data_IF_604873513973
#
_entry.id   IF_604873513973
#
_cell.length_a   1.000
_cell.length_b   1.000
_cell.length_c   1.000
_cell.angle_alpha   90.00
_cell.angle_beta   90.00
_cell.angle_gamma   90.00
#
_symmetry.space_group_name_H-M   'P 1'
#
loop_
_entity.id
_entity.type
_entity.pdbx_description
1 polymer ?
#
# COMPACT_ATOMS: atom_id res chain seq x y z
N UNK A 1 -55.72 21.71 -24.20
CA UNK A 1 -55.56 20.58 -25.11
C UNK A 1 -54.29 20.92 -25.73
N UNK A 2 -53.43 20.90 -24.99
CA UNK A 2 -51.78 21.62 -25.85
C UNK A 2 -50.85 21.05 -25.32
N UNK A 3 -51.19 20.08 -24.19
CA UNK A 3 -49.97 18.94 -23.63
C UNK A 3 -50.13 17.71 -24.20
N UNK A 4 -50.47 17.61 -24.90
CA UNK A 4 -49.99 15.97 -25.62
C UNK A 4 -49.07 15.85 -27.12
N UNK A 5 -48.77 17.14 -27.49
CA UNK A 5 -48.38 16.79 -28.64
C UNK A 5 -46.74 17.06 -28.48
N UNK A 6 -46.00 17.31 -27.22
CA UNK A 6 -44.56 17.69 -26.59
C UNK A 6 -44.44 16.38 -26.09
N UNK A 7 -45.05 15.06 -25.74
CA UNK A 7 -44.37 13.96 -25.67
C UNK A 7 -43.76 13.00 -26.59
N UNK A 8 -44.72 13.17 -27.45
CA UNK A 8 -44.04 11.77 -28.73
C UNK A 8 -42.78 12.57 -29.30
N UNK A 9 -42.62 14.15 -29.52
CA UNK A 9 -41.15 14.62 -29.57
C UNK A 9 -40.45 14.19 -28.79
N UNK A 10 -40.39 14.35 -27.46
CA UNK A 10 -39.49 14.50 -26.44
C UNK A 10 -39.28 13.28 -26.41
N UNK A 11 -39.98 12.04 -26.45
CA UNK A 11 -39.74 10.69 -26.48
C UNK A 11 -38.68 10.28 -27.68
N UNK A 12 -39.46 10.48 -28.96
CA UNK A 12 -38.08 10.52 -30.14
C UNK A 12 -36.59 11.01 -29.70
N UNK A 13 -36.46 12.42 -29.36
CA UNK A 13 -35.53 13.02 -29.24
C UNK A 13 -34.72 12.35 -28.72
N UNK A 14 -35.23 11.77 -26.75
CA UNK A 14 -34.76 10.93 -26.05
C UNK A 14 -34.09 9.82 -26.46
N UNK A 15 -34.93 9.29 -27.28
CA UNK A 15 -34.74 7.97 -27.62
C UNK A 15 -33.45 8.03 -29.02
N UNK A 16 -33.44 9.05 -29.83
CA UNK A 16 -32.56 9.30 -30.95
C UNK A 16 -30.88 9.86 -30.01
N UNK A 17 -31.23 10.32 -28.65
CA UNK A 17 -30.01 10.78 -27.87
C UNK A 17 -29.35 9.47 -27.94
N UNK A 18 -30.27 8.25 -27.26
CA UNK A 18 -30.12 7.19 -26.63
C UNK A 18 -28.77 6.48 -27.50
N UNK A 19 -29.60 6.01 -28.84
CA UNK A 19 -29.57 5.86 -29.90
C UNK A 19 -27.74 6.17 -30.18
N UNK A 20 -27.98 7.67 -30.54
CA UNK A 20 -26.66 8.55 -30.81
C UNK A 20 -25.40 8.19 -29.54
N UNK A 21 -25.60 8.19 -28.34
CA UNK A 21 -24.67 7.87 -27.70
C UNK A 21 -24.33 6.27 -27.46
N UNK A 22 -25.10 5.05 -27.83
CA UNK A 22 -24.59 3.92 -27.82
C UNK A 22 -23.66 3.91 -28.66
N UNK A 23 -24.19 4.43 -30.16
CA UNK A 23 -23.53 3.87 -31.20
C UNK A 23 -21.77 5.07 -31.67
N UNK A 24 -21.85 5.88 -31.02
CA UNK A 24 -20.92 6.86 -30.67
C UNK A 24 -19.98 6.41 -29.54
N UNK A 25 -20.50 5.30 -28.48
CA UNK A 25 -19.55 4.52 -27.45
C UNK A 25 -18.72 3.60 -27.85
N UNK A 26 -19.75 2.79 -29.07
CA UNK A 26 -19.21 1.44 -29.83
C UNK A 26 -17.93 1.74 -30.75
N UNK A 27 -18.41 3.04 -31.19
CA UNK A 27 -17.27 3.80 -32.34
C UNK A 27 -16.15 3.83 -31.73
N UNK A 28 -16.23 4.52 -30.79
CA UNK A 28 -14.98 4.96 -29.05
C UNK A 28 -14.44 3.68 -29.04
N UNK A 29 -14.73 2.63 -28.37
CA UNK A 29 -14.70 1.67 -28.25
C UNK A 29 -13.78 0.80 -29.08
N UNK A 30 -14.59 0.93 -30.17
CA UNK A 30 -13.47 0.26 -31.81
C UNK A 30 -12.26 1.01 -32.13
N UNK A 31 -12.38 2.76 -32.27
CA UNK A 31 -11.33 3.24 -32.41
C UNK A 31 -10.29 3.43 -31.70
N UNK A 32 -10.63 3.42 -30.34
CA UNK A 32 -9.61 3.63 -29.16
C UNK A 32 -8.54 2.66 -29.27
N UNK A 33 -6.96 3.26 -29.13
CA UNK A 33 -6.24 2.21 -28.97
C UNK A 33 -6.69 1.09 -27.78
N UNK A 34 -5.99 -0.31 -27.78
CA UNK A 34 -6.50 -0.65 -26.99
C UNK A 34 -4.76 -0.82 -25.88
N UNK A 35 -5.24 -0.48 -24.46
CA UNK A 35 -4.48 -0.85 -23.19
C UNK A 35 -4.10 -2.23 -22.63
N UNK A 36 -3.41 -2.72 -22.36
CA UNK A 36 -3.20 -3.76 -21.04
C UNK A 36 -3.16 -3.27 -19.61
N UNK A 37 -2.75 -2.18 -19.47
CA UNK A 37 -2.87 -1.47 -18.16
C UNK A 37 -3.38 -0.03 -18.10
N UNK A 38 -3.34 0.37 -16.93
CA UNK A 38 -4.58 1.26 -16.19
C UNK A 38 -3.45 1.77 -15.66
N UNK A 39 -2.90 3.06 -15.86
CA UNK A 39 -1.86 4.02 -15.09
C UNK A 39 -2.97 4.60 -14.31
N UNK A 40 -3.61 5.23 -14.34
CA UNK A 40 -4.37 5.57 -13.71
C UNK A 40 -5.33 4.76 -12.11
N UNK A 41 -5.63 3.83 -12.69
CA UNK A 41 -5.96 2.70 -11.15
C UNK A 41 -5.12 1.79 -11.06
N UNK A 42 -3.77 1.93 -11.72
CA UNK A 42 -2.78 1.19 -10.91
C UNK A 42 -2.91 -0.25 -11.37
N UNK A 43 -3.60 -0.97 -12.86
CA UNK A 43 -3.91 -2.29 -12.47
C UNK A 43 -4.02 -2.69 -14.37
N UNK A 44 -3.72 -4.03 -14.22
CA UNK A 44 -4.16 -4.51 -15.70
C UNK A 44 -5.35 -4.30 -15.94
N UNK A 45 -5.69 -4.05 -17.15
CA UNK A 45 -7.23 -3.87 -17.63
C UNK A 45 -7.63 -5.33 -18.13
N UNK A 46 -8.93 -5.91 -18.31
CA UNK A 46 -9.16 -7.20 -18.95
C UNK A 46 -9.20 -7.15 -20.31
N UNK A 47 -8.32 -8.44 -20.09
CA UNK A 47 -8.50 -8.60 -22.16
C UNK A 47 -9.56 -8.70 -22.60
N UNK A 48 -9.27 -8.96 -24.17
CA UNK A 48 -10.26 -9.46 -24.97
C UNK A 48 -10.95 -10.60 -24.70
N UNK A 49 -12.38 -10.65 -24.53
CA UNK A 49 -13.32 -12.02 -23.89
C UNK A 49 -12.97 -13.02 -25.07
N UNK A 50 -12.76 -14.56 -25.22
CA UNK A 50 -12.56 -15.50 -25.03
C UNK A 50 -14.26 -15.98 -25.65
N UNK A 51 -14.37 -15.92 -27.05
CA UNK A 51 -15.49 -16.88 -27.53
C UNK A 51 -15.08 -18.40 -27.55
N UNK A 52 -16.21 -19.07 -26.95
CA UNK A 52 -15.97 -20.60 -26.67
C UNK A 52 -17.41 -21.20 -26.54
N UNK A 53 -17.69 -22.24 -26.43
CA UNK A 53 -19.39 -22.98 -26.87
C UNK A 53 -19.18 -22.69 -24.63
N UNK A 54 -18.38 -23.03 -24.37
CA UNK A 54 -18.23 -23.08 -22.50
C UNK A 54 -18.63 -21.52 -21.69
N UNK A 55 -17.34 -20.74 -22.25
CA UNK A 55 -18.20 -19.67 -21.60
C UNK A 55 -19.07 -19.15 -22.14
N UNK A 56 -19.98 -19.35 -23.07
CA UNK A 56 -21.53 -19.40 -23.11
C UNK A 56 -21.95 -19.54 -22.52
N UNK A 57 -22.32 -20.98 -22.42
CA UNK A 57 -23.08 -21.83 -20.94
C UNK A 57 -22.63 -20.88 -20.03
N UNK A 58 -21.90 -21.49 -19.54
CA UNK A 58 -21.07 -20.62 -18.02
C UNK A 58 -21.53 -19.29 -17.50
N UNK A 59 -21.87 -18.17 -18.80
CA UNK A 59 -22.07 -17.39 -18.57
C UNK A 59 -20.73 -16.10 -18.70
N UNK A 60 -19.69 -16.67 -18.80
CA UNK A 60 -18.11 -16.22 -18.36
C UNK A 60 -17.71 -15.24 -19.61
N UNK A 61 -18.38 -15.63 -21.05
CA UNK A 61 -17.78 -14.45 -21.78
C UNK A 61 -18.80 -13.21 -21.74
N UNK A 62 -20.18 -13.61 -21.16
CA UNK A 62 -20.62 -12.01 -20.98
C UNK A 62 -19.81 -11.00 -19.69
N UNK A 63 -19.89 -11.86 -19.08
CA UNK A 63 -18.67 -11.11 -17.29
C UNK A 63 -17.70 -10.73 -17.95
N UNK A 64 -16.74 -11.08 -18.90
CA UNK A 64 -15.46 -10.70 -19.68
C UNK A 64 -15.85 -9.63 -20.61
N UNK A 65 -16.80 -9.96 -21.23
CA UNK A 65 -17.26 -9.13 -22.12
C UNK A 65 -17.35 -7.36 -21.66
N UNK A 66 -18.29 -7.98 -20.63
CA UNK A 66 -18.90 -6.27 -19.83
C UNK A 66 -17.66 -5.48 -19.27
N UNK A 67 -16.85 -6.78 -18.63
CA UNK A 67 -15.48 -6.23 -17.90
C UNK A 67 -14.56 -5.50 -18.84
N UNK A 68 -14.26 -5.98 -19.91
CA UNK A 68 -13.20 -5.53 -20.69
C UNK A 68 -14.33 -3.90 -21.43
N UNK A 69 -15.50 -3.87 -22.06
CA UNK A 69 -16.09 -3.18 -22.68
C UNK A 69 -16.18 -1.87 -21.77
N UNK A 70 -15.92 -1.80 -20.22
CA UNK A 70 -16.14 -1.32 -19.12
C UNK A 70 -14.63 -0.69 -18.57
N UNK A 71 -13.69 -1.53 -18.64
CA UNK A 71 -12.28 -1.11 -19.03
C UNK A 71 -11.41 -0.10 -19.94
N UNK A 72 -12.10 -0.55 -21.36
CA UNK A 72 -12.06 0.31 -22.57
C UNK A 72 -12.62 0.97 -22.97
N UNK A 73 -13.56 1.37 -22.56
CA UNK A 73 -14.48 2.59 -22.84
C UNK A 73 -13.95 3.88 -22.58
N UNK A 74 -13.91 5.27 -23.91
CA UNK A 74 -13.76 6.10 -23.90
C UNK A 74 -14.09 7.12 -22.92
N UNK A 75 -13.00 7.48 -22.51
CA UNK A 75 -13.19 8.63 -21.18
C UNK A 75 -13.78 7.90 -20.21
N UNK A 76 -13.35 6.86 -19.58
CA UNK A 76 -13.77 5.83 -18.89
C UNK A 76 -12.96 7.04 -17.35
N UNK A 77 -11.82 7.12 -17.57
CA UNK A 77 -11.42 7.81 -16.24
C UNK A 77 -11.63 9.20 -15.60
N UNK A 78 -12.43 10.12 -17.06
CA UNK A 78 -13.11 11.54 -16.52
C UNK A 78 -14.76 10.98 -16.02
N UNK A 79 -15.16 9.80 -16.29
CA UNK A 79 -16.78 9.93 -16.11
C UNK A 79 -16.48 8.94 -14.59
N UNK A 80 -14.90 8.38 -14.64
CA UNK A 80 -15.19 7.98 -12.83
C UNK A 80 -15.19 9.19 -11.93
N UNK A 81 -14.31 9.76 -12.44
CA UNK A 81 -13.89 11.05 -11.62
C UNK A 81 -15.25 11.97 -11.47
N UNK A 82 -15.81 12.25 -12.56
CA UNK A 82 -17.16 12.79 -12.31
C UNK A 82 -18.25 12.14 -11.60
N UNK A 83 -18.52 10.85 -11.77
CA UNK A 83 -19.26 10.10 -10.61
C UNK A 83 -19.01 10.10 -9.09
N UNK A 84 -17.45 10.38 -9.27
CA UNK A 84 -16.73 10.57 -7.46
C UNK A 84 -17.19 11.76 -7.20
N UNK A 85 -17.30 12.73 -8.06
CA UNK A 85 -17.38 14.75 -8.08
C UNK A 85 -18.77 14.75 -7.30
N UNK A 86 -19.95 14.02 -8.50
CA UNK A 86 -21.00 14.00 -7.86
C UNK A 86 -21.23 12.96 -6.59
N UNK A 87 -20.76 12.15 -6.23
CA UNK A 87 -21.28 10.97 -5.31
C UNK A 87 -20.41 11.98 -3.86
N UNK A 88 -19.25 12.97 -4.05
CA UNK A 88 -18.82 13.66 -3.04
C UNK A 88 -19.76 15.26 -2.94
N UNK A 89 -20.48 15.71 -4.13
CA UNK A 89 -21.71 16.96 -3.84
C UNK A 89 -22.85 16.46 -3.31
N UNK A 90 -23.39 14.69 -3.52
CA UNK A 90 -24.22 14.52 -2.32
C UNK A 90 -23.86 14.21 -0.73
N UNK A 91 -22.09 14.39 -0.64
CA UNK A 91 -22.19 14.33 0.89
C UNK A 91 -21.68 12.54 1.16
N UNK A 92 -21.39 11.59 0.10
CA UNK A 92 -20.84 10.73 0.32
C UNK A 92 -19.57 10.81 0.15
N UNK A 93 -19.00 9.91 1.46
CA UNK A 93 -17.28 10.09 1.52
C UNK A 93 -16.59 8.89 1.66
N UNK A 94 -17.58 7.47 1.19
CA UNK A 94 -16.83 6.60 1.35
C UNK A 94 -16.92 6.15 -0.06
N UNK A 95 -16.08 5.46 -0.79
CA UNK A 95 -15.67 4.70 -1.76
C UNK A 95 -14.87 3.60 -2.02
N UNK A 96 -15.97 2.63 -3.40
CA UNK A 96 -14.99 1.13 -3.60
C UNK A 96 -15.57 0.54 -1.54
N UNK A 97 -15.91 0.97 -0.95
CA UNK A 97 -16.17 0.21 0.41
C UNK A 97 -17.22 -1.11 -0.14
N UNK A 98 -16.88 -2.31 -0.03
CA UNK A 98 -18.20 -3.00 0.53
C UNK A 98 -17.09 -3.93 1.59
N UNK A 99 -18.57 -3.38 2.61
CA UNK A 99 -19.03 -3.52 3.67
C UNK A 99 -19.28 -4.80 4.26
N UNK A 100 -19.82 -5.87 3.11
CA UNK A 100 -19.91 -6.97 2.99
C UNK A 100 -18.99 -8.23 2.80
N UNK A 101 -17.93 -7.77 2.06
CA UNK A 101 -16.45 -8.60 1.47
C UNK A 101 -15.84 -8.55 2.27
N UNK A 102 -14.89 -9.59 2.25
CA UNK A 102 -13.29 -9.59 2.82
C UNK A 102 -12.46 -7.97 2.96
N UNK A 103 -11.79 -7.73 3.88
CA UNK A 103 -11.57 -6.14 4.49
C UNK A 103 -10.27 -6.18 3.36
N UNK A 104 -9.55 -7.27 2.69
CA UNK A 104 -8.42 -7.00 2.07
C UNK A 104 -9.17 -6.27 0.64
N UNK A 105 -10.41 -5.99 0.62
CA UNK A 105 -10.89 -5.28 -0.78
C UNK A 105 -11.51 -4.02 -0.42
N UNK A 106 -10.78 -3.25 0.75
CA UNK A 106 -10.92 -2.21 1.92
C UNK A 106 -11.25 -0.86 0.27
N UNK A 107 -12.13 -0.24 0.81
CA UNK A 107 -12.38 1.04 -0.05
C UNK A 107 -12.00 2.60 0.66
N UNK A 108 -12.13 3.29 0.29
CA UNK A 108 -11.45 4.58 0.31
C UNK A 108 -12.36 5.94 0.92
N UNK A 109 -12.09 5.89 1.87
CA UNK A 109 -12.47 7.43 2.70
C UNK A 109 -12.29 8.76 2.38
N UNK A 110 -12.81 9.94 1.37
CA UNK A 110 -12.72 11.31 1.57
C UNK A 110 -12.55 11.92 3.05
N UNK A 111 -11.07 12.29 3.25
CA UNK A 111 -11.17 12.75 4.52
C UNK A 111 -11.63 14.08 4.67
N UNK A 112 -10.75 15.18 5.25
CA UNK A 112 -10.53 16.59 5.58
C UNK A 112 -9.37 16.68 4.85
N UNK A 113 -9.23 17.91 4.28
CA UNK A 113 -7.57 18.35 4.08
C UNK A 113 -6.87 17.60 2.88
N UNK A 114 -7.70 16.97 2.05
CA UNK A 114 -7.45 16.12 0.94
C UNK A 114 -6.54 14.83 0.87
N UNK A 115 -7.21 14.03 2.56
CA UNK A 115 -6.69 13.23 2.88
C UNK A 115 -7.23 12.01 2.29
N UNK A 116 -6.98 11.10 1.92
CA UNK A 116 -7.57 9.80 1.52
C UNK A 116 -7.19 8.70 2.28
N UNK A 117 -8.15 8.01 3.12
CA UNK A 117 -7.79 6.80 3.90
C UNK A 117 -8.34 5.85 3.46
N UNK A 118 -7.47 4.62 4.33
CA UNK A 118 -8.09 3.24 3.78
C UNK A 118 -9.03 2.92 4.90
N UNK A 119 -10.32 2.37 4.08
CA UNK A 119 -11.42 1.76 5.21
C UNK A 119 -10.57 0.25 6.08
N UNK A 120 -10.63 0.31 6.92
CA UNK A 120 -10.11 -0.75 7.32
C UNK A 120 -11.36 -1.48 8.61
N UNK A 121 -11.50 -2.58 8.33
CA UNK A 121 -12.56 -3.41 9.22
C UNK A 121 -12.21 -3.85 10.49
N UNK A 122 -12.53 -4.28 11.13
CA UNK A 122 -12.01 -5.32 12.45
C UNK A 122 -11.80 -6.94 11.77
N UNK A 123 -10.60 -7.32 12.06
CA UNK A 123 -10.28 -9.21 11.83
C UNK A 123 -11.63 -9.58 12.21
N UNK A 124 -12.07 -10.21 11.20
CA UNK A 124 -13.54 -10.95 11.96
C UNK A 124 -13.02 -12.59 11.72
N UNK A 125 -11.43 -13.01 11.40
CA UNK A 125 -11.03 -14.03 10.79
C UNK A 125 -9.87 -14.66 11.97
N UNK A 126 -9.22 -13.85 12.74
CA UNK A 126 -8.39 -14.31 13.68
C UNK A 126 -7.63 -14.33 12.86
N UNK A 127 -6.93 -14.03 12.16
CA UNK A 127 -5.58 -13.87 11.44
C UNK A 127 -5.06 -13.43 11.92
N UNK A 128 -5.19 -12.05 12.41
CA UNK A 128 -4.13 -10.87 13.43
C UNK A 128 -3.63 -11.71 14.83
N UNK A 129 -4.52 -12.54 15.64
CA UNK A 129 -4.08 -13.38 16.44
C UNK A 129 -3.30 -14.45 16.63
N UNK A 130 -3.56 -14.91 14.83
CA UNK A 130 -2.59 -16.03 14.65
C UNK A 130 -1.08 -15.62 14.56
N UNK A 131 -1.69 -14.64 13.91
CA UNK A 131 0.15 -14.03 13.86
C UNK A 131 0.77 -13.44 14.70
N UNK A 132 -0.12 -12.71 15.65
CA UNK A 132 0.42 -12.16 16.88
C UNK A 132 1.68 -13.17 17.76
N UNK A 133 0.89 -14.51 18.01
CA UNK A 133 1.22 -15.62 18.40
C UNK A 133 2.30 -16.57 17.76
N UNK A 134 2.65 -15.92 16.05
CA UNK A 134 3.29 -16.26 15.49
C UNK A 134 4.73 -15.76 15.88
N UNK A 135 4.46 -14.69 15.93
CA UNK A 135 5.62 -13.76 15.87
C UNK A 135 6.27 -13.40 17.74
N UNK A 136 5.06 -13.11 18.40
CA UNK A 136 5.33 -13.84 19.46
C UNK A 136 6.67 -14.78 20.30
N UNK A 137 6.44 -16.27 19.51
CA UNK A 137 7.28 -17.33 19.21
C UNK A 137 8.55 -17.19 18.56
N UNK A 138 8.46 -16.31 17.12
CA UNK A 138 10.04 -16.58 16.74
C UNK A 138 10.78 -16.43 17.24
N UNK A 139 11.32 -15.42 17.92
CA UNK A 139 12.37 -15.19 18.83
C UNK A 139 13.19 -16.29 19.16
N UNK A 140 12.58 -17.16 20.13
CA UNK A 140 12.59 -18.31 20.59
C UNK A 140 12.78 -19.53 19.68
N UNK A 141 11.90 -19.70 18.85
CA UNK A 141 12.35 -20.45 17.79
C UNK A 141 13.57 -20.61 16.60
N UNK A 142 14.06 -19.10 16.79
CA UNK A 142 15.47 -18.50 15.37
C UNK A 142 16.39 -18.28 16.24
N UNK A 143 16.05 -18.45 17.56
CA UNK A 143 17.56 -18.07 18.48
C UNK A 143 18.18 -16.62 17.95
N UNK A 144 17.32 -16.02 17.84
CA UNK A 144 17.77 -14.52 17.74
C UNK A 144 16.86 -13.43 17.99
N UNK A 145 17.21 -11.94 19.07
CA UNK A 145 15.47 -11.46 19.69
C UNK A 145 15.68 -10.96 18.32
N UNK A 146 13.76 -10.65 18.47
CA UNK A 146 13.17 -10.04 17.71
C UNK A 146 12.32 -8.59 18.17
N UNK A 147 12.90 -7.26 17.35
CA UNK A 147 12.06 -6.21 17.34
C UNK A 147 10.68 -6.47 16.43
N UNK A 148 9.20 -6.19 16.82
CA UNK A 148 8.29 -5.93 15.80
C UNK A 148 8.42 -4.65 16.01
N UNK A 149 7.41 -3.91 14.95
CA UNK A 149 7.15 -2.57 14.71
C UNK A 149 5.88 -2.89 13.77
N UNK A 150 4.76 -2.48 14.69
CA UNK A 150 3.31 -2.35 14.10
C UNK A 150 2.90 -1.49 13.85
N UNK A 151 2.83 -0.66 12.14
CA UNK A 151 3.02 0.17 11.89
C UNK A 151 1.32 1.02 12.15
N UNK A 152 0.64 1.65 12.50
CA UNK A 152 -0.49 2.27 12.47
C UNK A 152 -0.84 2.66 10.85
N UNK A 153 -2.27 2.85 10.65
CA UNK A 153 -2.90 3.51 9.11
C UNK A 153 -2.77 4.63 9.60
N UNK A 154 -2.99 5.47 8.59
CA UNK A 154 -3.14 6.79 8.63
C UNK A 154 -4.66 7.17 9.17
N UNK A 155 -5.91 6.71 8.80
CA UNK A 155 -6.92 7.14 9.80
C UNK A 155 -6.65 6.52 10.97
N UNK A 156 -5.60 6.01 11.77
CA UNK A 156 -5.84 5.75 12.92
C UNK A 156 -5.24 7.05 13.69
N UNK A 157 -3.96 7.56 13.50
CA UNK A 157 -3.37 8.49 13.65
C UNK A 157 -3.99 9.72 13.38
N UNK A 158 -4.69 9.43 12.38
CA UNK A 158 -5.37 11.16 11.88
C UNK A 158 -6.87 11.38 12.11
N UNK A 159 -7.52 10.86 12.90
CA UNK A 159 -8.94 10.83 13.46
C UNK A 159 -9.87 12.15 13.04
N UNK A 160 -9.29 13.18 13.47
CA UNK A 160 -9.65 14.18 12.84
C UNK A 160 -10.21 14.63 11.85
N UNK A 161 -9.44 14.23 10.83
CA UNK A 161 -9.33 13.98 9.34
C UNK A 161 -10.54 13.08 8.62
N UNK A 162 -10.81 12.13 9.50
CA UNK A 162 -12.31 11.13 8.97
C UNK A 162 -13.50 11.90 8.73
N UNK A 163 -14.05 11.25 7.94
CA UNK A 163 -15.64 11.82 7.32
C UNK A 163 -16.48 11.12 9.07
N UNK A 164 -17.40 11.92 9.23
CA UNK A 164 -18.04 11.43 10.36
C UNK A 164 -18.74 10.36 10.36
N UNK A 165 -18.65 9.78 11.25
CA UNK A 165 -19.07 8.31 11.72
C UNK A 165 -18.59 7.11 10.96
N UNK A 166 -17.30 7.97 10.47
CA UNK A 166 -16.80 6.81 9.29
C UNK A 166 -16.04 5.55 10.07
N UNK A 167 -16.41 4.33 9.66
CA UNK A 167 -16.32 2.98 10.93
C UNK A 167 -14.73 3.19 10.94
N UNK A 168 -14.21 2.58 12.38
CA UNK A 168 -12.58 2.90 12.45
C UNK A 168 -12.35 1.47 13.16
N UNK A 169 -11.26 0.86 12.74
CA UNK A 169 -10.65 0.04 13.41
C UNK A 169 -9.78 0.19 14.95
N UNK A 170 -10.13 -0.59 15.86
CA UNK A 170 -9.34 -0.51 16.93
C UNK A 170 -7.58 -0.91 16.91
N UNK A 171 -6.93 -0.16 16.38
CA UNK A 171 -5.10 -0.86 16.19
C UNK A 171 -4.59 -0.52 17.37
N UNK A 172 -4.94 0.07 18.69
CA UNK A 172 -4.48 0.17 19.68
C UNK A 172 -4.66 -1.58 20.70
N UNK A 173 -5.83 -1.79 20.42
CA UNK A 173 -6.23 -2.74 20.59
C UNK A 173 -5.41 -3.77 20.19
N UNK A 174 -5.17 -3.91 19.15
CA UNK A 174 -4.43 -5.23 18.20
C UNK A 174 -2.92 -4.93 18.96
N UNK A 175 -2.51 -3.50 18.94
CA UNK A 175 -0.80 -3.44 19.60
C UNK A 175 -0.60 -4.03 20.66
N UNK A 176 -1.59 -3.82 21.77
CA UNK A 176 -1.98 -4.65 22.75
C UNK A 176 -1.92 -5.95 23.11
N UNK A 177 -2.74 -6.76 21.49
CA UNK A 177 -2.65 -7.91 21.22
C UNK A 177 -1.02 -8.33 21.10
N UNK A 178 -0.53 -7.80 20.21
CA UNK A 178 0.61 -7.79 19.82
C UNK A 178 1.59 -7.97 21.18
N UNK A 179 1.66 -7.22 22.34
CA UNK A 179 2.23 -7.22 23.50
C UNK A 179 1.79 -8.17 24.33
N UNK A 180 0.76 -8.88 24.54
CA UNK A 180 0.46 -10.07 25.28
C UNK A 180 0.85 -11.31 24.78
N UNK A 181 1.37 -11.17 23.57
CA UNK A 181 1.31 -12.73 22.35
C UNK A 181 2.94 -12.68 22.85
N UNK A 182 3.65 -11.69 23.08
CA UNK A 182 4.98 -11.32 22.68
C UNK A 182 6.14 -12.46 23.91
N UNK A 183 6.63 -13.27 23.23
CA UNK A 183 7.42 -14.38 24.14
C UNK A 183 8.67 -13.90 24.46
N UNK A 184 9.68 -14.16 25.18
CA UNK A 184 10.75 -14.03 25.42
C UNK A 184 11.68 -13.83 24.65
N UNK A 185 12.32 -12.42 24.23
CA UNK A 185 13.29 -12.30 23.82
C UNK A 185 12.47 -11.78 22.22
N UNK A 186 11.43 -11.31 22.05
CA UNK A 186 10.22 -10.12 21.37
C UNK A 186 10.18 -9.32 21.74
N UNK A 187 10.07 -7.91 21.23
CA UNK A 187 10.13 -6.74 21.95
C UNK A 187 8.68 -6.57 20.39
N UNK A 188 7.53 -5.85 21.42
CA UNK A 188 7.09 -4.75 20.53
C UNK A 188 6.84 -3.35 20.86
N UNK A 189 7.79 -2.42 19.28
CA UNK A 189 7.02 -1.18 19.76
C UNK A 189 6.19 -0.68 19.39
N UNK A 190 6.37 0.90 20.48
CA UNK A 190 4.74 1.47 20.27
C UNK A 190 5.56 2.83 19.27
N UNK A 191 4.86 2.63 18.50
CA UNK A 191 5.23 4.53 17.34
C UNK A 191 3.55 4.97 17.52
N UNK A 192 2.70 4.55 17.85
CA UNK A 192 1.53 5.51 17.59
C UNK A 192 1.57 6.94 17.75
N UNK A 193 2.00 7.39 19.35
CA UNK A 193 2.20 8.69 19.91
C UNK A 193 3.38 9.29 18.89
N UNK A 194 3.68 8.81 17.88
CA UNK A 194 5.17 9.30 17.47
C UNK A 194 5.15 9.91 16.51
N UNK A 195 3.69 9.17 15.21
CA UNK A 195 3.06 9.45 14.33
C UNK A 195 1.61 10.35 14.20
N UNK A 196 1.22 10.72 15.58
CA UNK A 196 0.00 10.79 15.67
C UNK A 196 -0.24 12.38 15.23
N UNK A 197 -0.92 12.96 14.86
CA UNK A 197 -1.13 14.08 14.11
C UNK A 197 -1.34 14.85 14.79
N UNK A 198 -2.00 14.83 15.99
CA UNK A 198 -2.98 15.63 17.18
C UNK A 198 -1.76 16.31 17.79
N UNK A 199 -1.06 14.91 18.24
CA UNK A 199 0.02 14.68 19.04
C UNK A 199 1.53 15.87 18.70
N UNK A 200 1.94 15.54 17.44
CA UNK A 200 3.14 16.46 16.86
C UNK A 200 2.99 17.48 16.19
N UNK A 201 1.64 17.74 15.90
CA UNK A 201 1.24 18.32 14.47
C UNK A 201 1.83 18.39 13.33
N UNK A 202 2.53 17.41 13.15
CA UNK A 202 3.10 16.91 11.71
C UNK A 202 1.90 15.70 11.32
N UNK A 203 2.10 15.84 9.64
CA UNK A 203 1.60 14.95 8.83
C UNK A 203 2.80 13.86 8.48
N UNK A 204 2.37 12.91 9.00
CA UNK A 204 3.60 11.30 8.63
C UNK A 204 3.22 10.65 7.88
N UNK A 205 1.89 10.50 6.96
CA UNK A 205 0.79 10.29 5.83
C UNK A 205 1.32 10.55 4.59
N UNK A 206 1.24 10.34 3.91
CA UNK A 206 0.91 10.89 2.67
C UNK A 206 -0.70 10.71 2.27
N UNK A 207 -1.32 11.83 1.65
CA UNK A 207 -2.90 12.15 1.11
C UNK A 207 -3.34 11.07 0.48
N UNK A 208 -2.35 10.28 -0.63
CA UNK A 208 -2.98 10.22 -1.87
C UNK A 208 -2.57 8.99 -2.24
N UNK A 209 -1.95 8.05 -0.72
CA UNK A 209 -1.38 7.02 -0.34
C UNK A 209 -1.80 5.80 0.69
N UNK A 210 -1.91 4.67 1.17
CA UNK A 210 -1.81 4.07 2.31
C UNK A 210 -0.56 4.19 3.29
N UNK A 211 0.54 4.52 2.44
CA UNK A 211 1.88 4.36 3.65
C UNK A 211 2.33 5.73 4.07
N UNK A 212 3.09 5.76 5.14
CA UNK A 212 4.11 7.17 5.80
C UNK A 212 5.10 7.62 4.42
N UNK A 213 4.59 8.72 4.67
CA UNK A 213 6.07 9.55 3.97
C UNK A 213 7.08 9.16 4.80
N UNK A 214 8.20 10.70 3.62
CA UNK A 214 9.88 10.21 4.82
C UNK A 214 9.50 10.57 5.95
N UNK A 215 9.46 11.71 6.66
CA UNK A 215 9.09 11.62 7.90
C UNK A 215 8.13 10.60 8.76
N UNK A 216 7.42 9.73 8.51
CA UNK A 216 6.75 8.89 8.43
C UNK A 216 7.36 7.85 9.39
N UNK A 217 8.34 7.20 8.03
CA UNK A 217 9.34 6.49 8.05
C UNK A 217 10.80 6.70 8.82
N UNK A 218 11.31 8.13 9.23
CA UNK A 218 11.96 8.37 9.95
C UNK A 218 11.31 8.49 11.42
N UNK A 219 10.72 8.67 11.63
CA UNK A 219 9.87 8.27 13.00
C UNK A 219 10.00 6.63 13.70
N UNK A 220 9.29 6.13 12.85
CA UNK A 220 9.62 4.87 12.54
C UNK A 220 10.65 4.25 12.57
N UNK A 221 11.97 4.51 12.10
CA UNK A 221 13.09 4.07 12.16
C UNK A 221 13.48 4.08 13.33
N UNK A 222 13.54 5.41 13.81
CA UNK A 222 14.07 5.70 15.14
C UNK A 222 13.42 5.01 16.29
N UNK A 223 12.12 4.51 16.38
CA UNK A 223 11.57 4.07 17.73
C UNK A 223 12.14 2.74 17.20
N UNK A 224 12.31 2.35 16.08
CA UNK A 224 12.87 0.54 16.08
C UNK A 224 14.26 0.30 16.47
N UNK A 225 15.06 1.50 15.92
CA UNK A 225 16.25 1.48 16.52
C UNK A 225 16.86 1.64 18.16
N UNK A 226 15.96 2.20 18.74
CA UNK A 226 15.84 2.67 20.14
C UNK A 226 15.21 1.71 20.69
N UNK A 227 14.65 0.84 20.40
CA UNK A 227 14.15 -0.52 21.14
C UNK A 227 15.31 -1.64 20.80
N UNK A 228 15.78 -1.62 19.64
CA UNK A 228 17.37 -2.16 19.51
C UNK A 228 18.39 -2.21 20.43
N UNK A 229 18.26 -1.11 20.75
CA UNK A 229 19.54 -0.85 21.66
C UNK A 229 20.86 -0.02 20.75
N UNK A 230 19.80 0.73 19.50
CA UNK A 230 20.87 1.01 18.59
C UNK A 230 20.60 2.52 18.71
N UNK A 231 22.00 3.43 18.32
CA UNK A 231 21.48 5.44 18.00
C UNK A 231 20.78 5.24 16.62
N UNK A 232 19.97 6.18 17.03
CA UNK A 232 19.45 6.74 15.50
C UNK A 232 20.84 7.49 15.42
N UNK A 233 20.70 7.70 13.90
CA UNK A 233 21.21 8.57 12.86
C UNK A 233 20.34 9.62 12.73
N UNK A 234 20.86 10.83 13.18
CA UNK A 234 20.16 12.18 13.14
C UNK A 234 19.93 12.66 11.88
N UNK A 235 18.07 13.19 11.60
CA UNK A 235 17.61 13.67 10.32
C UNK A 235 19.27 14.52 9.32
N UNK A 236 19.79 15.87 10.37
CA UNK A 236 21.12 15.78 9.71
C UNK A 236 21.80 14.88 8.55
N UNK A 237 22.13 13.59 9.03
CA UNK A 237 22.64 12.86 8.00
C UNK A 237 22.16 12.24 6.82
N UNK A 238 20.77 13.03 6.62
CA UNK A 238 20.43 12.90 5.30
C UNK A 238 19.80 13.95 4.47
N UNK A 239 19.85 13.83 2.78
CA UNK A 239 19.58 14.58 2.27
C UNK A 239 18.30 14.07 1.59
N UNK A 240 17.20 15.13 1.08
CA UNK A 240 16.16 14.66 0.70
C UNK A 240 15.99 14.71 -0.80
N UNK A 241 15.91 14.50 -1.68
CA UNK A 241 15.66 14.31 -3.37
C UNK A 241 13.89 14.50 -3.20
N UNK A 242 13.53 15.36 -3.78
CA UNK A 242 12.38 15.09 -4.04
C UNK A 242 11.81 14.88 -5.73
N UNK A 243 11.08 13.82 -6.33
CA UNK A 243 10.39 13.71 -7.56
C UNK A 243 10.37 14.79 -7.86
N UNK A 244 10.34 14.94 -9.47
CA UNK A 244 10.14 15.84 -10.45
C UNK A 244 8.37 16.08 -10.82
N UNK A 245 8.04 14.57 -10.70
CA UNK A 245 6.14 14.57 -11.38
C UNK A 245 5.34 14.61 -10.09
N UNK A 246 4.22 14.63 -9.81
CA UNK A 246 3.63 15.01 -8.94
C UNK A 246 3.12 12.91 -8.55
N UNK A 247 2.87 13.00 -7.38
CA UNK A 247 2.56 11.77 -7.09
C UNK A 247 1.24 11.43 -6.31
N UNK A 248 0.76 10.39 -7.33
CA UNK A 248 -0.71 9.72 -6.83
C UNK A 248 -1.10 8.47 -6.52
N UNK A 249 -1.21 7.92 -4.58
CA UNK A 249 -1.00 6.88 -4.54
C UNK A 249 -1.78 6.11 -4.72
N UNK A 250 -1.99 4.96 -3.85
CA UNK A 250 -2.90 3.65 -4.38
C UNK A 250 -4.39 3.69 -3.72
N UNK A 251 -4.20 4.59 -2.83
CA UNK A 251 -5.73 4.96 -2.49
C UNK A 251 -6.55 6.17 -3.88
N UNK A 252 -5.74 7.02 -4.25
CA UNK A 252 -6.10 7.86 -5.56
C UNK A 252 -6.20 6.81 -7.08
N UNK A 253 -5.41 5.56 -6.85
CA UNK A 253 -6.40 4.68 -8.10
C UNK A 253 -7.07 4.55 -7.58
N UNK A 254 -8.06 3.73 -6.52
CA UNK A 254 -9.12 3.18 -6.20
C UNK A 254 -10.67 4.05 -6.08
N UNK A 255 -10.34 5.70 -6.04
CA UNK A 255 -11.10 6.38 -6.01
C UNK A 255 -10.63 7.97 -6.54
N UNK A 256 -11.04 7.53 -7.99
CA UNK A 256 -9.99 8.84 -8.86
C UNK A 256 -10.92 9.79 -8.70
N UNK A 257 -10.37 11.49 -8.40
CA UNK A 257 -11.15 12.90 -8.42
C UNK A 257 -10.20 13.75 -8.78
N UNK A 258 -10.12 14.23 -10.29
CA UNK A 258 -9.61 15.01 -10.47
C UNK A 258 -9.01 16.52 -9.68
N UNK A 259 -9.98 16.92 -8.65
CA UNK A 259 -9.64 17.69 -8.06
C UNK A 259 -8.87 17.26 -6.23
N UNK A 260 -8.49 15.95 -6.75
CA UNK A 260 -7.09 15.82 -5.74
C UNK A 260 -5.92 16.57 -5.77
N UNK A 261 -5.57 17.03 -4.70
CA UNK A 261 -4.01 17.59 -4.75
C UNK A 261 -2.73 16.47 -4.47
N UNK A 262 -1.81 16.46 -5.67
CA UNK A 262 -0.68 15.32 -5.20
C UNK A 262 -0.02 15.29 -4.23
N UNK A 263 0.73 14.24 -3.64
CA UNK A 263 1.59 14.43 -2.81
C UNK A 263 3.09 14.40 -2.82
N UNK A 264 3.82 14.96 -2.17
CA UNK A 264 5.49 15.70 -2.13
C UNK A 264 6.11 14.02 -2.04
N UNK A 265 6.75 13.51 -2.74
CA UNK A 265 7.49 11.97 -2.97
C UNK A 265 9.22 12.59 -3.07
N UNK A 266 9.31 12.01 -1.52
CA UNK A 266 10.99 12.48 -1.30
C UNK A 266 11.41 11.34 -1.01
N UNK A 267 13.03 10.91 -1.62
CA UNK A 267 13.86 10.01 -1.30
C UNK A 267 15.01 10.72 -0.52
N UNK A 268 15.14 9.60 0.93
CA UNK A 268 16.37 10.44 1.79
C UNK A 268 17.54 9.42 1.23
N UNK A 269 18.60 10.00 1.13
CA UNK A 269 20.12 9.85 0.69
C UNK A 269 20.71 10.11 2.52
N UNK A 270 21.84 8.99 2.43
CA UNK A 270 22.29 9.24 3.48
C UNK A 270 23.81 9.60 2.68
N UNK A 271 24.85 10.36 3.92
CA UNK A 271 25.61 10.87 3.37
C UNK A 271 26.77 9.94 3.48
N UNK A 272 26.67 9.07 3.94
CA UNK A 272 27.73 8.03 4.09
C UNK A 272 28.00 6.62 3.21
N UNK A 273 26.93 6.88 2.04
CA UNK A 273 26.55 5.66 1.13
C UNK A 273 27.46 5.26 0.38
N UNK A 274 28.63 4.74 1.13
CA UNK A 274 29.45 4.75 -0.36
C UNK A 274 29.56 3.41 -0.17
N UNK A 275 29.61 2.34 -1.63
CA UNK A 275 29.91 1.18 -1.75
C UNK A 275 28.28 0.43 -1.66
N UNK A 276 27.40 1.49 -1.32
CA UNK A 276 25.85 0.66 -0.98
C UNK A 276 25.41 -0.21 -2.26
N UNK A 277 24.92 -1.18 -2.35
CA UNK A 277 24.36 -2.58 -3.27
C UNK A 277 22.92 -2.84 -2.72
N UNK A 278 22.55 -2.91 -3.69
CA UNK A 278 20.84 -3.93 -3.36
C UNK A 278 21.13 -5.53 -4.04
N UNK A 279 21.03 -6.15 -3.93
CA UNK A 279 21.05 -7.80 -4.46
C UNK A 279 19.79 -8.12 -4.55
N UNK A 280 18.95 -8.79 -5.73
CA UNK A 280 17.92 -9.36 -5.67
C UNK A 280 17.76 -10.58 -6.60
N UNK A 281 17.83 -11.87 -6.27
CA UNK A 281 18.05 -13.03 -6.51
C UNK A 281 19.31 -13.03 -7.20
N UNK A 282 20.06 -13.11 -8.11
CA UNK A 282 21.69 -12.85 -8.82
C UNK A 282 21.53 -12.21 -9.39
N UNK A 283 21.09 -11.01 -9.25
CA UNK A 283 21.63 -9.16 -9.80
C UNK A 283 21.61 -8.59 -8.96
N UNK A 284 22.53 -7.88 -9.09
CA UNK A 284 23.28 -6.72 -8.25
C UNK A 284 22.99 -5.12 -8.14
N UNK A 285 23.06 -4.30 -7.82
CA UNK A 285 22.42 -2.91 -8.01
C UNK A 285 23.31 -2.20 -7.26
N UNK A 286 23.73 -1.29 -8.03
CA UNK A 286 24.24 -0.27 -7.23
C UNK A 286 22.76 0.61 -6.57
N UNK A 287 23.37 1.19 -5.52
CA UNK A 287 22.39 1.98 -4.69
C UNK A 287 21.00 1.29 -4.13
N UNK A 288 19.93 1.66 -3.39
CA UNK A 288 19.08 1.07 -2.84
C UNK A 288 17.74 1.50 -3.72
N UNK A 289 17.91 2.34 -4.88
CA UNK A 289 16.85 3.17 -5.37
C UNK A 289 16.86 2.39 -6.86
N UNK A 290 15.15 2.49 -7.38
CA UNK A 290 15.16 2.34 -9.02
C UNK A 290 14.65 3.72 -9.47
N UNK A 291 15.62 4.47 -9.92
CA UNK A 291 15.08 6.04 -10.16
C UNK A 291 14.32 5.55 -11.54
N UNK A 292 14.07 5.21 -12.40
CA UNK A 292 12.89 4.29 -13.47
C UNK A 292 11.50 5.04 -13.02
N UNK A 293 11.53 4.11 -11.55
CA UNK A 293 10.42 4.36 -11.11
C UNK A 293 9.73 5.94 -10.72
N UNK A 294 10.38 7.20 -10.80
CA UNK A 294 9.93 7.92 -10.12
C UNK A 294 9.35 8.60 -11.33
N UNK A 295 9.68 8.01 -12.75
CA UNK A 295 8.72 9.18 -13.93
C UNK A 295 7.17 8.11 -14.00
N UNK A 296 7.44 7.06 -13.05
CA UNK A 296 6.24 6.36 -13.28
C UNK A 296 5.13 6.50 -12.62
N UNK A 297 4.01 6.07 -12.76
CA UNK A 297 2.30 6.35 -11.53
C UNK A 297 2.88 5.67 -9.79
N UNK A 298 3.95 4.09 -10.49
CA UNK A 298 3.84 3.71 -9.02
C UNK A 298 5.58 4.33 -8.27
N UNK A 299 5.45 5.85 -8.07
CA UNK A 299 6.62 5.90 -7.37
C UNK A 299 7.12 5.54 -6.17
N UNK A 300 6.47 4.69 -5.78
CA UNK A 300 6.69 4.10 -4.04
C UNK A 300 7.44 2.62 -4.55
N UNK A 301 7.64 2.76 -5.63
CA UNK A 301 8.81 1.38 -6.00
C UNK A 301 9.76 1.83 -6.94
N UNK A 302 10.04 3.04 -6.52
CA UNK A 302 11.28 3.65 -6.32
C UNK A 302 12.54 3.20 -4.93
N UNK A 303 11.72 2.73 -4.19
CA UNK A 303 12.06 2.24 -2.84
C UNK A 303 12.52 0.61 -3.02
N UNK A 304 14.05 -0.11 -3.40
CA UNK A 304 13.98 -1.69 -3.66
C UNK A 304 13.41 -1.94 -5.01
N UNK A 305 13.24 -1.22 -5.93
CA UNK A 305 11.99 -1.88 -6.79
C UNK A 305 10.93 -2.64 -6.59
N UNK A 306 10.47 -2.08 -5.66
CA UNK A 306 9.19 -3.00 -5.21
C UNK A 306 9.40 -3.83 -4.11
N UNK A 307 8.11 -5.18 -3.78
CA UNK A 307 8.62 -6.27 -2.62
C UNK A 307 8.97 -7.56 -3.56
N UNK A 308 10.14 -7.58 -3.83
CA UNK A 308 10.82 -8.85 -3.93
C UNK A 308 10.52 -9.81 -2.57
N UNK A 309 10.76 -11.53 -2.91
CA UNK A 309 10.59 -12.46 -2.14
C UNK A 309 12.02 -12.26 -0.79
N UNK A 310 13.22 -11.97 -1.89
CA UNK A 310 14.08 -11.60 -0.61
C UNK A 310 15.23 -10.76 -1.53
N UNK A 311 15.28 -9.70 -0.38
CA UNK A 311 16.34 -8.52 -1.13
C UNK A 311 17.15 -8.37 0.14
N UNK A 312 18.72 -8.22 -0.69
CA UNK A 312 19.98 -7.78 0.42
C UNK A 312 20.50 -6.90 0.11
N UNK A 313 20.09 -5.54 1.02
CA UNK A 313 20.90 -4.32 1.11
C UNK A 313 22.25 -4.37 1.68
N UNK A 314 23.84 -4.09 1.04
CA UNK A 314 24.77 -3.75 1.74
C UNK A 314 25.30 -2.77 2.06
N UNK A 315 25.66 -1.99 2.98
CA UNK A 315 26.48 -0.72 3.53
C UNK A 315 28.30 -0.95 3.90
N UNK A 316 28.86 -1.00 3.26
CA UNK A 316 29.74 -1.56 3.98
C UNK A 316 30.65 -0.56 4.64
N UNK A 317 30.38 0.80 4.62
CA UNK A 317 30.02 2.14 5.45
C UNK A 317 29.76 1.87 7.21
N UNK A 318 28.55 1.36 7.12
CA UNK A 318 27.66 1.28 8.12
C UNK A 318 28.21 0.36 9.50
N UNK A 319 28.22 0.77 10.58
CA UNK A 319 29.13 0.31 11.62
C UNK A 319 28.56 -1.20 12.19
N UNK A 320 27.37 -1.10 12.26
CA UNK A 320 26.59 -2.76 12.52
C UNK A 320 27.29 -3.79 11.54
N UNK A 321 26.25 -4.90 12.05
CA UNK A 321 26.12 -6.40 11.23
C UNK A 321 25.31 -6.83 10.56
N UNK A 322 24.70 -8.06 10.69
CA UNK A 322 23.18 -8.20 10.02
C UNK A 322 22.22 -7.70 10.72
N UNK A 323 21.19 -7.87 9.95
CA UNK A 323 19.52 -7.56 10.46
C UNK A 323 18.92 -8.36 9.45
N UNK A 324 18.24 -9.39 10.07
CA UNK A 324 16.84 -9.66 9.22
C UNK A 324 15.87 -8.70 9.48
N UNK A 325 15.53 -8.54 8.36
CA UNK A 325 13.54 -7.30 8.41
C UNK A 325 12.66 -8.27 7.23
N UNK A 326 11.97 -8.67 8.28
CA UNK A 326 10.76 -9.18 8.15
C UNK A 326 9.97 -8.51 8.31
N UNK A 327 8.85 -7.99 6.40
CA UNK A 327 8.26 -7.40 5.97
C UNK A 327 7.08 -6.65 5.26
N UNK A 328 6.45 -5.80 5.26
CA UNK A 328 5.52 -5.52 4.11
C UNK A 328 6.18 -4.04 3.30
N UNK A 329 5.51 -3.56 2.66
CA UNK A 329 5.84 -2.42 1.90
C UNK A 329 6.10 -1.64 2.56
N UNK A 330 5.20 -1.13 3.93
CA UNK A 330 5.71 0.04 4.54
C UNK A 330 7.38 0.07 5.23
N UNK A 331 8.22 -1.04 4.99
CA UNK A 331 9.72 -0.93 5.47
C UNK A 331 10.61 -0.59 4.77
N UNK A 332 10.15 -0.70 3.40
CA UNK A 332 10.61 -0.09 1.99
C UNK A 332 11.68 1.39 2.24
N UNK A 333 10.51 2.07 3.12
CA UNK A 333 10.93 3.99 2.69
C UNK A 333 11.61 3.99 4.35
N UNK A 334 11.71 2.96 5.11
CA UNK A 334 12.50 2.92 6.43
C UNK A 334 13.73 2.38 6.27
N UNK A 335 14.35 1.28 5.09
CA UNK A 335 15.62 0.47 4.95
C UNK A 335 16.62 1.68 4.10
N UNK A 336 16.45 3.00 3.94
CA UNK A 336 17.55 3.98 3.68
C UNK A 336 17.79 4.79 5.11
N UNK A 337 17.12 4.58 6.03
CA UNK A 337 17.77 4.86 7.86
C UNK A 337 18.38 3.74 8.28
N UNK A 338 17.79 2.38 7.81
CA UNK A 338 18.93 1.63 8.71
C UNK A 338 19.88 1.48 7.67
N UNK A 339 20.35 1.73 6.60
CA UNK A 339 21.82 1.71 5.92
C UNK A 339 22.69 2.76 6.81
N UNK A 340 22.41 3.15 7.78
CA UNK A 340 23.06 3.80 8.52
C UNK A 340 23.55 2.84 10.25
N UNK A 341 22.89 1.91 10.18
CA UNK A 341 23.01 1.52 11.69
C UNK A 341 23.62 -0.22 10.85
N UNK A 342 23.30 -0.88 9.88
CA UNK A 342 23.53 -2.18 9.24
C UNK A 342 24.76 -2.54 8.64
N UNK A 343 25.27 -3.15 8.20
CA UNK A 343 26.43 -3.38 7.14
C UNK A 343 25.60 -4.05 5.95
N UNK A 344 24.84 -5.21 6.81
CA UNK A 344 24.22 -6.02 5.72
C UNK A 344 22.62 -6.50 6.35
N UNK A 345 21.45 -5.82 5.33
CA UNK A 345 20.07 -5.89 5.60
C UNK A 345 19.52 -7.18 5.06
N UNK A 346 18.85 -8.13 5.33
CA UNK A 346 18.69 -9.58 4.70
C UNK A 346 16.81 -8.66 4.55
N UNK A 347 16.55 -8.49 3.65
CA UNK A 347 14.43 -7.92 3.58
C UNK A 347 13.69 -9.34 3.20
N UNK A 348 12.87 -10.02 4.13
CA UNK A 348 12.30 -10.44 3.50
C UNK A 348 10.77 -10.91 3.51
N UNK A 349 9.70 -11.11 2.36
CA UNK A 349 8.98 -10.64 2.32
C UNK A 349 7.54 -12.04 2.28
N UNK A 350 7.17 -12.41 3.48
CA UNK A 350 6.76 -13.34 3.76
C UNK A 350 5.40 -13.81 2.55
N UNK A 351 5.19 -12.76 2.16
CA UNK A 351 4.52 -13.22 0.90
C UNK A 351 4.65 -14.07 0.36
N UNK A 352 5.90 -13.54 -0.43
CA UNK A 352 6.22 -14.44 -2.21
C UNK A 352 7.30 -15.17 -0.99
N UNK A 353 8.13 -15.27 -0.11
CA UNK A 353 8.88 -16.18 0.61
C UNK A 353 8.65 -17.08 0.72
N UNK A 354 8.55 -18.30 0.06
CA UNK A 354 8.29 -19.91 0.54
C UNK A 354 9.35 -20.76 0.93
N UNK A 355 10.39 -20.63 1.27
CA UNK A 355 11.52 -21.55 2.06
C UNK A 355 11.50 -21.22 3.93
N UNK A 356 12.19 -22.24 3.85
CA UNK A 356 12.18 -22.28 6.01
C UNK A 356 13.30 -20.91 5.89
N UNK A 357 12.26 -20.15 6.89
CA UNK A 357 12.87 -18.55 7.47
C UNK A 357 13.82 -18.80 8.22
N UNK A 358 13.89 -20.25 9.28
CA UNK A 358 14.99 -20.17 10.38
C UNK A 358 16.34 -21.04 9.42
N UNK A 359 16.37 -21.62 8.97
CA UNK A 359 16.92 -22.11 7.81
C UNK A 359 18.03 -21.56 7.29
N UNK A 360 17.44 -20.13 6.65
CA UNK A 360 17.72 -18.84 6.10
C UNK A 360 18.65 -18.19 7.11
N UNK A 361 18.44 -17.91 8.66
CA UNK A 361 18.76 -17.34 9.44
C UNK A 361 20.43 -17.75 9.77
N UNK A 362 20.03 -19.17 10.15
CA UNK A 362 21.62 -19.95 10.27
C UNK A 362 22.59 -19.65 8.66
N UNK A 363 21.67 -19.83 8.02
CA UNK A 363 23.13 -19.97 6.53
C UNK A 363 23.74 -18.86 6.49
N UNK A 364 22.70 -17.61 6.80
CA UNK A 364 23.54 -16.27 6.57
C UNK A 364 24.25 -15.60 7.74
N UNK A 365 23.83 -16.17 9.15
CA UNK A 365 25.05 -16.26 10.14
C UNK A 365 24.31 -14.49 11.21
N UNK A 366 22.41 -14.17 10.54
CA UNK A 366 21.93 -13.30 11.24
C UNK A 366 21.99 -13.47 12.60
N UNK A 367 22.20 -12.36 13.37
CA UNK A 367 21.86 -12.72 15.03
C UNK A 367 20.85 -11.58 15.37
N UNK A 368 20.51 -10.43 14.77
CA UNK A 368 18.85 -9.61 15.37
C UNK A 368 18.32 -9.56 13.60
N UNK A 369 16.80 -9.33 14.30
CA UNK A 369 15.72 -9.75 13.62
C UNK A 369 14.90 -8.63 13.93
N UNK A 370 14.30 -7.71 13.28
CA UNK A 370 13.18 -6.99 12.81
C UNK A 370 11.73 -7.62 12.26
N UNK A 371 10.51 -6.63 12.40
CA UNK A 371 9.28 -7.29 11.93
C UNK A 371 8.36 -5.82 11.60
N UNK A 372 8.36 -5.43 10.64
CA UNK A 372 7.76 -4.32 10.13
C UNK A 372 6.64 -4.57 9.24
N UNK A 373 5.45 -4.19 10.05
CA UNK A 373 4.34 -4.29 9.24
C UNK A 373 3.08 -3.87 9.26
N UNK A 374 2.47 -3.21 8.64
CA UNK A 374 1.58 -2.71 8.52
C UNK A 374 0.25 -3.22 9.66
N UNK A 375 -0.49 -3.08 10.37
CA UNK A 375 -1.54 -3.67 11.49
C UNK A 375 -2.42 -4.03 10.54
N UNK A 376 -2.94 -3.22 9.41
CA UNK A 376 -4.21 -4.20 8.36
C UNK A 376 -3.44 -5.50 7.48
N UNK A 377 -1.93 -5.19 7.42
CA UNK A 377 -1.68 -6.42 6.77
C UNK A 377 -1.28 -7.62 7.67
N UNK A 378 -1.30 -7.13 8.91
CA UNK A 378 -1.31 -8.51 10.19
C UNK A 378 -2.51 -9.03 10.02
N UNK A 379 -3.98 -8.24 10.02
CA UNK A 379 -5.05 -8.60 9.75
C UNK A 379 -5.50 -9.39 8.59
N UNK A 380 -4.62 -9.36 7.50
CA UNK A 380 -5.31 -9.82 6.26
C UNK A 380 -4.36 -10.79 5.84
N UNK A 381 -3.15 -11.37 6.15
CA UNK A 381 -1.94 -12.04 5.61
C UNK A 381 -1.56 -13.18 6.87
N UNK A 382 -1.86 -14.00 6.50
CA UNK A 382 -1.84 -15.55 7.19
C UNK A 382 -0.62 -15.75 7.33
N UNK A 383 0.57 -14.79 7.89
CA UNK A 383 2.19 -15.20 8.24
C UNK A 383 2.39 -16.28 9.26
N UNK A 384 1.52 -16.73 9.89
CA UNK A 384 1.87 -17.59 11.15
C UNK A 384 2.07 -18.88 10.39
N UNK A 385 1.28 -19.03 8.91
CA UNK A 385 1.40 -20.82 7.95
C UNK A 385 2.81 -20.36 7.58
N UNK A 386 3.94 -19.57 7.82
CA UNK A 386 5.34 -19.46 7.41
C UNK A 386 5.96 -19.37 8.01
N UNK A 387 5.91 -19.07 9.12
CA UNK A 387 6.48 -18.93 10.83
C UNK A 387 6.62 -19.91 12.02
N UNK A 388 5.36 -20.66 11.62
CA UNK A 388 5.26 -21.92 12.67
C UNK A 388 4.94 -23.37 11.67
N UNK A 389 6.26 -23.22 10.65
CA UNK A 389 6.53 -24.30 9.98
C UNK A 389 7.42 -25.05 10.52
#
# INVERSE_FOLDING_TARGET
MCELKDSGFCARFAAALLIFGIAAGAAALIFTPKREFSEQENRALEPPPKLTLDSLRDGSFMKSAESYVGDHFALRTQLVSLNTSFRLLLGRRDFAADYSADPAQGGVYFGRNGHLYEVLLPDRTGVFRRNAAALGAFAQRAGVPLTVLPVPSGAQEQPENLPLSAPSHDQRGELNTLRAAAGPGTEVVDVFDALSLKKTGRDYYFKTDHHWNAAGAYAGYRALVKAMGLPAAPQSAFTYRAAKEPFYGTLYSKAIFTGQQPDLFELPYGKNWSGLTQQVGRKTYSGIYREEYLSRKDKYSAYLGGNPAVTVVRNPAAPGGKLLLLKDSFANSLVPYLCENFSEIHLVDLRYYNQDIYKYIKQNGIKKAAAVYSISQLCEIPLANKLLR
#
